data_IF_063453982126
#
_entry.id   IF_063453982126
#
_cell.length_a   1.000
_cell.length_b   1.000
_cell.length_c   1.000
_cell.angle_alpha   90.00
_cell.angle_beta   90.00
_cell.angle_gamma   90.00
#
_symmetry.space_group_name_H-M   'P 1'
#
loop_
_entity.id
_entity.type
_entity.pdbx_description
1 polymer ?
#
# COMPACT_ATOMS: atom_id res chain seq x y z
N UNK A 1 13.57 6.78 14.54
CA UNK A 1 13.82 5.19 13.87
C UNK A 1 12.63 5.43 12.66
N UNK A 2 13.43 5.26 11.41
CA UNK A 2 12.71 4.79 10.21
C UNK A 2 11.92 3.66 10.17
N UNK A 3 10.75 3.45 9.81
CA UNK A 3 9.76 2.32 9.76
C UNK A 3 10.87 1.44 8.77
N UNK A 4 10.44 -0.17 9.12
CA UNK A 4 11.01 -1.13 8.38
C UNK A 4 9.93 -0.99 7.40
N UNK A 5 10.09 -1.97 6.29
CA UNK A 5 9.48 -2.34 4.71
C UNK A 5 7.89 -2.89 5.43
N UNK A 6 8.25 -4.16 6.06
CA UNK A 6 6.75 -4.73 7.08
C UNK A 6 6.02 -3.62 7.77
N UNK A 7 7.23 -2.79 8.31
CA UNK A 7 6.17 -1.39 9.73
C UNK A 7 5.36 -0.68 8.55
N UNK A 8 5.81 -0.42 7.21
CA UNK A 8 5.14 0.34 6.45
C UNK A 8 3.84 0.05 5.80
N UNK A 9 4.57 -1.03 5.39
CA UNK A 9 3.21 -2.31 4.63
C UNK A 9 2.08 -2.42 5.49
N UNK A 10 2.58 -2.80 7.19
CA UNK A 10 1.34 -3.15 7.78
C UNK A 10 0.74 -1.86 8.05
N UNK A 11 1.00 -0.87 8.54
CA UNK A 11 0.02 0.71 9.02
C UNK A 11 -0.43 1.12 7.26
N UNK A 12 -0.10 0.91 5.95
CA UNK A 12 -0.67 0.60 4.82
C UNK A 12 -1.94 0.25 4.81
N UNK A 13 -2.25 -1.12 5.43
CA UNK A 13 -2.98 -2.01 5.47
C UNK A 13 -4.13 -1.12 6.52
N UNK A 14 -3.67 -1.50 7.35
CA UNK A 14 -4.30 -0.63 8.78
C UNK A 14 -5.20 0.25 8.64
N UNK A 15 -4.72 1.68 7.47
CA UNK A 15 -5.40 2.80 6.91
C UNK A 15 -6.35 2.74 5.92
N UNK A 16 -6.12 1.51 5.02
CA UNK A 16 -7.24 1.07 4.19
C UNK A 16 -8.43 -0.06 4.55
N UNK A 17 -8.00 -0.67 5.39
CA UNK A 17 -8.84 -2.05 5.92
C UNK A 17 -10.29 -1.64 6.84
N UNK A 18 -10.76 -0.41 7.13
CA UNK A 18 -11.78 0.12 7.38
C UNK A 18 -12.40 0.29 6.28
N UNK A 19 -13.71 0.01 6.02
CA UNK A 19 -15.04 -0.19 5.28
C UNK A 19 -14.78 1.62 4.59
N UNK A 20 -15.08 1.63 2.93
CA UNK A 20 -15.10 2.72 2.52
C UNK A 20 -13.79 3.49 2.68
N UNK A 21 -12.33 3.01 3.17
CA UNK A 21 -11.19 3.78 3.30
C UNK A 21 -10.43 3.53 1.86
N UNK A 22 -11.07 2.89 1.11
CA UNK A 22 -10.02 2.37 -0.29
C UNK A 22 -10.75 3.22 -1.18
N UNK A 23 -9.91 3.66 -1.96
CA UNK A 23 -10.10 4.54 -3.38
C UNK A 23 -9.25 4.09 -4.53
N UNK A 24 -10.05 4.53 -5.91
CA UNK A 24 -9.31 4.46 -7.24
C UNK A 24 -9.00 5.39 -8.05
N UNK A 25 -8.18 5.24 -8.49
CA UNK A 25 -7.90 6.72 -9.45
C UNK A 25 -7.98 8.06 -9.02
N UNK A 26 -7.50 7.90 -7.16
CA UNK A 26 -6.89 9.16 -6.79
C UNK A 26 -5.89 8.73 -5.48
N UNK A 27 -5.18 9.69 -5.36
CA UNK A 27 -3.98 9.18 -4.54
C UNK A 27 -3.72 9.01 -3.05
N UNK A 28 -5.16 10.41 -2.58
CA UNK A 28 -6.57 10.50 -1.46
C UNK A 28 -7.46 10.71 -1.86
N UNK A 29 -8.30 10.01 -1.96
CA UNK A 29 -10.21 10.56 -2.04
C UNK A 29 -10.50 12.11 -1.74
N UNK A 30 -11.44 12.61 -2.07
CA UNK A 30 -12.15 13.77 -1.85
C UNK A 30 -12.03 14.16 -0.38
N UNK A 31 -12.66 13.43 0.55
CA UNK A 31 -12.51 13.56 2.55
C UNK A 31 -11.01 13.72 2.95
N UNK A 32 -10.02 13.96 2.38
CA UNK A 32 -8.67 13.08 2.59
C UNK A 32 -8.75 11.78 3.21
N UNK A 33 -10.01 10.95 3.54
CA UNK A 33 -10.44 9.51 4.54
C UNK A 33 -10.46 8.29 3.54
N UNK A 34 -9.75 8.19 2.37
CA UNK A 34 -9.54 6.81 1.76
C UNK A 34 -8.46 6.94 0.98
N UNK A 35 -8.29 6.28 1.13
CA UNK A 35 -6.24 6.08 0.11
C UNK A 35 -6.21 4.78 -0.78
N UNK A 36 -5.52 5.65 -1.86
CA UNK A 36 -5.22 3.69 -2.94
C UNK A 36 -3.82 3.33 -2.23
N UNK A 37 -3.18 1.92 -2.66
CA UNK A 37 -2.29 1.58 -2.31
C UNK A 37 -0.81 2.59 -2.06
N UNK A 38 -1.02 3.40 -3.57
CA UNK A 38 0.81 4.03 -2.91
C UNK A 38 0.09 4.94 -2.19
N UNK A 39 -1.10 6.14 -2.10
CA UNK A 39 -1.12 6.92 -1.26
C UNK A 39 -0.78 6.44 0.82
N UNK A 40 -1.52 5.23 0.52
CA UNK A 40 -1.29 4.66 2.40
C UNK A 40 0.16 4.29 2.58
N UNK A 41 0.68 3.54 1.47
CA UNK A 41 1.98 3.34 1.76
C UNK A 41 3.04 4.86 2.16
N UNK A 42 2.81 6.03 1.11
CA UNK A 42 3.51 7.01 1.38
C UNK A 42 2.90 7.57 2.46
N UNK A 43 1.54 7.32 2.89
CA UNK A 43 1.28 8.22 4.15
C UNK A 43 1.77 6.96 5.40
N UNK A 44 2.03 5.99 5.48
CA UNK A 44 2.21 4.90 6.30
C UNK A 44 4.09 5.20 6.71
N UNK A 45 4.47 5.80 5.77
CA UNK A 45 6.10 5.77 5.75
C UNK A 45 6.74 7.30 5.70
N UNK A 46 5.93 8.43 5.53
CA UNK A 46 5.86 9.83 5.90
C UNK A 46 6.60 10.16 4.82
N UNK A 47 6.21 9.43 2.93
CA UNK A 47 7.02 9.42 2.34
C UNK A 47 6.50 10.60 0.86
N UNK A 48 7.54 11.53 0.70
CA UNK A 48 6.96 12.75 -0.17
C UNK A 48 6.92 12.31 -1.66
N UNK A 49 7.46 11.18 -2.10
CA UNK A 49 7.56 10.54 -3.28
C UNK A 49 7.22 8.81 -3.36
N UNK A 50 6.93 8.37 -4.73
CA UNK A 50 6.22 6.98 -4.54
C UNK A 50 7.93 6.01 -5.22
N UNK A 51 8.99 6.63 -5.06
CA UNK A 51 9.96 5.56 -5.25
C UNK A 51 10.72 5.58 -3.94
N UNK A 52 10.08 4.43 -3.36
CA UNK A 52 10.62 4.40 -1.40
C UNK A 52 10.80 2.35 -1.53
N UNK A 53 11.25 2.20 -0.81
CA UNK A 53 11.52 0.84 -0.66
C UNK A 53 10.22 0.40 -0.31
N UNK A 54 9.29 0.72 0.21
CA UNK A 54 8.31 -0.12 0.88
C UNK A 54 7.33 -0.39 -0.73
N UNK A 55 7.47 0.54 -1.54
CA UNK A 55 6.72 0.53 -3.15
C UNK A 55 7.57 -0.63 -4.08
N UNK A 56 9.06 -0.44 -4.28
CA UNK A 56 9.40 -1.14 -4.86
C UNK A 56 9.57 -2.70 -4.54
N UNK A 57 9.53 -2.82 -3.39
CA UNK A 57 9.40 -4.57 -2.56
C UNK A 57 8.16 -4.81 -3.07
N UNK A 58 7.02 -4.21 -2.99
CA UNK A 58 5.20 -4.81 -3.28
C UNK A 58 5.61 -4.63 -4.57
N UNK A 59 5.67 -3.91 -5.83
CA UNK A 59 5.76 -3.84 -7.14
C UNK A 59 6.62 -5.67 -7.51
N UNK A 60 7.99 -5.57 -7.04
CA UNK A 60 7.96 -6.98 -7.02
C UNK A 60 8.08 -8.15 -6.30
N UNK A 61 7.47 -8.39 -5.50
CA UNK A 61 6.20 -8.82 -4.85
C UNK A 61 5.33 -9.45 -5.93
N UNK A 62 4.62 -8.47 -6.46
CA UNK A 62 3.35 -8.85 -7.43
C UNK A 62 3.61 -8.96 -8.51
N UNK A 63 4.82 -8.98 -8.87
CA UNK A 63 5.27 -8.87 -10.55
C UNK A 63 4.64 -7.49 -11.40
N UNK A 64 4.60 -6.24 -11.03
CA UNK A 64 3.74 -5.64 -11.32
C UNK A 64 4.61 -4.21 -11.25
N UNK A 65 4.74 -3.72 -12.64
CA UNK A 65 5.02 -2.58 -12.85
C UNK A 65 4.85 -1.06 -12.39
N UNK A 66 3.45 -0.84 -11.94
CA UNK A 66 2.67 -0.01 -11.54
C UNK A 66 2.05 -0.31 -10.58
N UNK A 67 1.86 0.40 -9.10
CA UNK A 67 0.88 -0.62 -7.77
C UNK A 67 -0.38 0.25 -8.24
N UNK A 68 -0.43 1.61 -8.93
CA UNK A 68 -1.84 2.11 -9.22
C UNK A 68 -2.56 2.03 -10.14
N UNK A 69 -2.05 1.35 -11.42
CA UNK A 69 -2.62 0.31 -12.63
C UNK A 69 -3.17 -0.59 -11.60
N UNK A 70 -2.84 -1.66 -10.77
CA UNK A 70 -3.21 -3.07 -10.22
C UNK A 70 -4.18 -2.45 -9.22
N UNK A 71 -4.28 -1.06 -8.64
CA UNK A 71 -5.22 -0.65 -7.43
C UNK A 71 -6.30 -0.42 -8.56
N UNK A 72 -6.17 0.31 -9.53
CA UNK A 72 -7.62 0.72 -10.52
C UNK A 72 -8.25 -0.20 -10.93
N UNK A 73 -7.36 -1.20 -11.51
CA UNK A 73 -8.14 -2.25 -11.99
C UNK A 73 -9.96 -2.39 -11.69
N UNK A 74 -10.79 -2.88 -12.48
CA UNK A 74 -11.86 -2.75 -12.21
C UNK A 74 -12.66 -3.71 -11.41
N UNK A 75 -11.67 -4.83 -11.12
CA UNK A 75 -12.68 -6.37 -10.51
C UNK A 75 -11.65 -6.51 -8.96
N UNK A 76 -10.85 -5.24 -8.91
CA UNK A 76 -10.19 -5.03 -7.83
C UNK A 76 -10.73 -5.13 -6.58
N UNK A 77 -10.88 -5.57 -5.34
CA UNK A 77 -11.25 -5.34 -3.58
C UNK A 77 -10.60 -4.66 -3.07
N UNK A 78 -10.99 -3.99 -2.46
CA UNK A 78 -10.45 -3.55 -0.83
C UNK A 78 -9.43 -4.55 -0.22
N UNK A 79 -10.45 -5.61 0.44
CA UNK A 79 -9.71 -6.91 1.10
C UNK A 79 -8.57 -7.24 0.10
N UNK A 80 -8.30 -7.59 -1.09
CA UNK A 80 -7.20 -7.96 -1.78
C UNK A 80 -6.22 -7.16 -2.01
N UNK A 81 -6.68 -5.74 -1.36
CA UNK A 81 -5.34 -4.56 -1.68
C UNK A 81 -4.95 -4.86 0.24
N UNK A 82 -5.90 -5.01 1.16
CA UNK A 82 -5.75 -5.10 2.10
C UNK A 82 -4.79 -6.36 2.43
N UNK A 83 -5.38 -7.57 2.27
CA UNK A 83 -4.77 -8.80 1.87
C UNK A 83 -3.12 -8.82 1.51
N UNK A 84 -2.72 -8.01 0.68
CA UNK A 84 -1.47 -7.91 -0.62
C UNK A 84 -0.72 -7.02 0.55
N UNK A 85 -1.04 -6.21 1.24
CA UNK A 85 -0.18 -5.49 1.93
C UNK A 85 0.46 -6.36 3.08
N UNK A 86 -0.91 -7.08 3.99
CA UNK A 86 -0.61 -7.90 5.00
C UNK A 86 0.46 -8.71 4.11
N UNK A 87 0.23 -9.60 2.96
CA UNK A 87 1.14 -10.44 2.67
C UNK A 87 2.96 -9.82 2.43
N UNK A 88 2.75 -8.59 1.77
CA UNK A 88 4.17 -7.85 1.80
C UNK A 88 4.82 -8.02 3.21
N UNK A 89 3.78 -7.31 4.08
CA UNK A 89 4.26 -7.17 5.44
C UNK A 89 5.02 -8.03 6.06
N UNK A 90 4.13 -9.13 6.41
CA UNK A 90 4.70 -10.76 6.56
C UNK A 90 6.07 -11.37 5.85
N UNK A 91 6.06 -10.86 4.68
CA UNK A 91 7.24 -11.54 4.07
C UNK A 91 8.32 -10.60 4.27
N UNK A 92 8.54 -9.30 4.27
CA UNK A 92 9.28 -8.18 5.04
C UNK A 92 9.87 -8.64 5.95
N UNK A 93 8.92 -8.89 6.81
CA UNK A 93 9.63 -8.97 8.19
C UNK A 93 10.28 -10.09 8.37
N UNK A 94 9.94 -11.25 7.78
CA UNK A 94 10.77 -12.49 7.68
C UNK A 94 12.21 -12.19 7.02
N UNK A 95 11.60 -11.93 5.95
CA UNK A 95 13.69 -10.91 5.44
C UNK A 95 14.40 -10.10 6.01
N UNK A 96 14.04 -9.17 7.28
CA UNK A 96 14.09 -8.76 8.03
C UNK A 96 14.12 -7.13 7.09
N UNK A 97 13.41 -7.10 6.46
CA UNK A 97 13.13 -5.29 5.42
C UNK A 97 12.24 -4.59 6.43
#
# INVERSE_FOLDING_TARGET
>A
MDLTVSEVLSRAADLIEPEGKWTRGVYVGPDRNCWCVLGAIQRAGNFGHDDNRPVAFLKDLMGVAWLHEWNDDPNRTQAEVVAKLREGAALARELGL
#
